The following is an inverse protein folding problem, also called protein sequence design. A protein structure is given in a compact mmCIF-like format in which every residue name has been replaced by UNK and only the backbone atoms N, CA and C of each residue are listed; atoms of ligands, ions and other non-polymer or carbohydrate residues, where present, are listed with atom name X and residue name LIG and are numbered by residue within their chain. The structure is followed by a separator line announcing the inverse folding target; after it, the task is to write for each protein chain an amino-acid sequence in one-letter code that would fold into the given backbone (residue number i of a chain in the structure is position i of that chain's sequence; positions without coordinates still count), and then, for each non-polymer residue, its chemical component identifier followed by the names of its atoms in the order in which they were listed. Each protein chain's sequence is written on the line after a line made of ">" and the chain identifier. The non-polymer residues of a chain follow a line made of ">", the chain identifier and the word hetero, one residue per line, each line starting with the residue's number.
data_IF_882262828959
#
_entry.id   IF_882262828959
#
_cell.length_a   1.000
_cell.length_b   1.000
_cell.length_c   1.000
_cell.angle_alpha   90.00
_cell.angle_beta   90.00
_cell.angle_gamma   90.00
#
_symmetry.space_group_name_H-M   'P 1'
#
loop_
_entity.id
_entity.type
_entity.pdbx_description
1 polymer ?
#
# COMPACT_ATOMS: atom_id res chain seq x y z
N UNK A 1 -12.88 26.95 -4.10
CA UNK A 1 -11.61 25.59 -4.32
C UNK A 1 -12.28 24.39 -4.08
N UNK A 2 -12.99 23.73 -4.95
CA UNK A 2 -13.35 22.11 -4.83
C UNK A 2 -12.13 21.92 -4.65
N UNK A 3 -11.95 21.21 -3.68
CA UNK A 3 -10.82 20.20 -3.21
C UNK A 3 -11.30 18.83 -3.66
N UNK A 4 -10.19 18.68 -4.88
CA UNK A 4 -10.40 17.38 -5.89
C UNK A 4 -10.17 15.79 -4.64
N UNK A 5 -10.83 14.71 -4.53
CA UNK A 5 -10.71 13.94 -4.55
C UNK A 5 -9.26 13.22 -4.54
N UNK A 6 -8.84 12.57 -3.13
CA UNK A 6 -6.98 11.62 -4.14
C UNK A 6 -7.93 10.19 -4.72
N UNK A 7 -7.35 10.63 -5.82
CA UNK A 7 -7.59 9.20 -6.53
C UNK A 7 -6.63 7.93 -6.41
N UNK A 8 -7.63 6.98 -5.45
CA UNK A 8 -6.80 6.08 -5.00
C UNK A 8 -5.98 4.73 -6.14
N UNK A 9 -6.87 4.65 -6.85
CA UNK A 9 -5.88 3.77 -7.90
C UNK A 9 -4.91 4.59 -8.46
N UNK A 10 -4.98 5.83 -8.70
CA UNK A 10 -3.48 6.64 -9.10
C UNK A 10 -2.60 6.37 -8.28
N UNK A 11 -2.52 6.24 -7.19
CA UNK A 11 -1.93 6.58 -5.72
C UNK A 11 -1.15 4.98 -5.76
N UNK A 12 -2.42 4.37 -5.66
CA UNK A 12 -1.52 2.57 -5.46
C UNK A 12 -0.69 2.28 -6.72
N UNK A 13 -1.48 2.75 -7.92
CA UNK A 13 -0.56 3.10 -9.02
C UNK A 13 1.18 3.82 -8.92
N UNK A 14 1.17 4.62 -7.82
CA UNK A 14 2.47 4.97 -7.59
C UNK A 14 2.87 4.30 -6.53
N UNK A 15 2.54 3.96 -5.56
CA UNK A 15 3.07 3.26 -4.42
C UNK A 15 3.79 1.99 -4.48
N UNK A 16 2.67 1.15 -5.37
CA UNK A 16 3.08 -0.67 -5.71
C UNK A 16 3.31 -1.79 -4.71
N UNK A 17 2.52 -1.29 -3.28
CA UNK A 17 3.18 -1.73 -2.17
C UNK A 17 3.17 -3.71 -2.59
N UNK A 18 1.98 -4.00 -2.84
CA UNK A 18 2.20 -5.41 -3.05
C UNK A 18 3.28 -5.58 -4.34
N UNK A 19 3.22 -5.30 -5.17
CA UNK A 19 4.17 -5.16 -7.21
C UNK A 19 5.60 -5.11 -6.56
N UNK A 20 5.66 -4.62 -5.55
CA UNK A 20 6.84 -4.33 -5.14
C UNK A 20 7.64 -5.86 -3.86
N UNK A 21 7.16 -6.62 -3.78
CA UNK A 21 7.06 -7.52 -2.85
C UNK A 21 6.58 -8.96 -3.81
N UNK A 22 5.83 -8.64 -4.62
CA UNK A 22 4.86 -10.04 -5.57
C UNK A 22 5.01 -9.43 -6.79
N UNK A 23 5.25 -9.62 -7.98
CA UNK A 23 5.46 -8.87 -9.17
C UNK A 23 4.38 -8.64 -10.11
N UNK A 24 3.68 -9.87 -9.49
CA UNK A 24 2.23 -10.29 -10.02
C UNK A 24 0.89 -9.66 -9.88
N UNK A 25 1.11 -8.55 -8.60
CA UNK A 25 0.42 -8.43 -8.26
C UNK A 25 -0.35 -6.83 -9.13
N UNK A 26 -1.77 -6.96 -9.06
CA UNK A 26 -2.37 -6.11 -10.02
C UNK A 26 -3.20 -4.55 -9.30
N UNK A 27 -3.31 -3.61 -10.01
CA UNK A 27 -3.86 -2.51 -9.06
C UNK A 27 -5.33 -2.26 -10.09
N UNK A 28 -6.56 -2.91 -9.13
CA UNK A 28 -7.59 -2.68 -9.88
C UNK A 28 -9.02 -1.66 -8.87
N UNK A 29 -9.49 -0.75 -9.22
CA UNK A 29 -10.20 0.17 -8.59
C UNK A 29 -9.20 0.90 -7.29
N UNK A 30 -9.86 0.31 -6.58
CA UNK A 30 -9.10 0.79 -5.16
C UNK A 30 -8.44 0.29 -4.07
N UNK A 31 -8.20 -1.33 -4.99
CA UNK A 31 -7.71 -2.12 -4.13
C UNK A 31 -6.20 -2.19 -5.29
N UNK A 32 -5.10 -3.30 -5.05
CA UNK A 32 -3.67 -3.80 -5.33
C UNK A 32 -4.17 -5.31 -5.13
N UNK A 33 -3.56 -6.39 -5.82
CA UNK A 33 -4.36 -7.70 -5.47
C UNK A 33 -3.80 -8.94 -5.83
N UNK A 34 -3.51 -9.84 -5.40
CA UNK A 34 -2.47 -11.19 -5.77
C UNK A 34 -3.06 -12.81 -5.58
N UNK A 35 -2.68 -13.11 -6.04
CA UNK A 35 -3.06 -14.57 -5.44
C UNK A 35 -1.73 -15.47 -5.84
N UNK A 36 -1.60 -15.90 -4.01
CA UNK A 36 -0.63 -16.99 -3.73
C UNK A 36 -1.04 -17.96 -3.13
N UNK A 37 -1.02 -19.27 -4.16
CA UNK A 37 -1.44 -20.56 -3.69
C UNK A 37 -2.79 -20.39 -3.58
N UNK A 38 -3.27 -20.78 -2.55
CA UNK A 38 -5.11 -20.79 -2.03
C UNK A 38 -5.20 -19.03 -1.41
N UNK A 39 -4.26 -18.45 -1.13
CA UNK A 39 -4.56 -16.65 -0.75
C UNK A 39 -5.06 -15.84 -1.75
N UNK A 40 -5.58 -15.19 -1.10
CA UNK A 40 -6.01 -13.35 -2.06
C UNK A 40 -5.37 -12.61 -0.99
N UNK A 41 -4.61 -11.60 -1.26
CA UNK A 41 -4.06 -10.82 -0.77
C UNK A 41 -4.54 -9.43 -1.47
N UNK A 42 -4.75 -9.08 -0.71
CA UNK A 42 -6.02 -7.23 -0.68
C UNK A 42 -4.87 -5.89 -0.32
N UNK A 43 -4.46 -4.93 -0.92
CA UNK A 43 -3.67 -4.16 -0.46
C UNK A 43 -4.69 -2.56 -1.14
N UNK A 44 -5.15 -2.16 0.13
CA UNK A 44 -5.68 -0.20 -0.29
C UNK A 44 -5.21 0.26 0.76
N UNK A 45 -5.49 2.08 0.59
CA UNK A 45 -5.12 2.40 1.03
C UNK A 45 -5.40 3.08 2.51
N UNK A 46 -4.67 3.33 3.40
CA UNK A 46 -5.80 2.70 4.85
C UNK A 46 -5.98 4.65 5.58
N UNK A 47 -7.25 4.73 5.35
CA UNK A 47 -7.85 5.79 5.52
C UNK A 47 -7.78 6.41 7.31
N UNK A 48 -7.60 7.80 7.38
CA UNK A 48 -7.61 8.37 8.17
C UNK A 48 -8.83 8.75 8.54
N UNK A 49 -9.33 9.75 9.65
CA UNK A 49 -10.51 10.12 10.36
C UNK A 49 -11.18 11.43 9.06
N UNK A 50 -9.99 11.80 8.07
CA UNK A 50 -10.32 12.67 7.48
C UNK A 50 -10.22 11.78 5.96
N UNK A 51 -11.63 11.80 5.13
CA UNK A 51 -12.06 10.93 4.14
C UNK A 51 -11.22 11.12 3.19
N UNK A 52 -10.16 12.16 3.07
CA UNK A 52 -9.27 12.61 1.46
C UNK A 52 -7.97 12.14 2.10
N UNK A 53 -7.55 11.69 3.26
CA UNK A 53 -6.19 11.18 3.88
C UNK A 53 -6.09 10.15 3.88
N UNK A 54 -5.10 9.41 3.61
CA UNK A 54 -4.63 8.33 3.80
C UNK A 54 -2.80 8.55 4.89
N UNK A 55 -2.84 7.64 5.76
CA UNK A 55 -1.55 7.71 6.47
C UNK A 55 -1.01 6.16 6.33
N UNK A 56 -1.54 5.46 5.28
CA UNK A 56 -0.71 4.00 4.78
C UNK A 56 -1.54 3.00 4.23
N UNK A 57 -1.36 1.80 4.00
CA UNK A 57 -2.06 0.39 3.32
C UNK A 57 -2.48 -0.31 4.05
N UNK A 58 -3.28 -1.23 3.88
CA UNK A 58 -4.04 -1.73 4.28
C UNK A 58 -3.83 -3.19 4.19
N UNK A 59 -3.21 -4.14 4.17
CA UNK A 59 -2.99 -5.06 3.42
C UNK A 59 -3.93 -6.70 4.01
N UNK A 60 -5.24 -7.18 3.34
CA UNK A 60 -5.85 -7.95 3.84
C UNK A 60 -5.71 -9.16 2.90
N UNK A 61 -5.40 -10.45 3.97
CA UNK A 61 -4.78 -11.71 3.64
C UNK A 61 -6.48 -12.82 3.93
N UNK A 62 -6.54 -13.35 2.94
CA UNK A 62 -7.92 -13.62 2.51
C UNK A 62 -7.72 -15.21 1.90
N UNK A 63 -8.31 -16.19 2.46
CA UNK A 63 -8.34 -17.60 2.00
C UNK A 63 -10.08 -17.78 1.74
N UNK A 64 -10.09 -17.71 0.57
CA UNK A 64 -12.08 -18.09 -0.42
C UNK A 64 -12.27 -19.08 0.03
N UNK A 65 -11.93 -20.07 0.59
CA UNK A 65 -12.39 -21.37 1.54
C UNK A 65 -13.25 -21.17 3.18
N UNK A 66 -12.47 -20.22 3.78
CA UNK A 66 -12.46 -19.62 4.91
C UNK A 66 -12.87 -18.16 5.40
N UNK A 67 -12.82 -17.41 4.55
CA UNK A 67 -12.42 -15.75 4.35
C UNK A 67 -11.64 -14.86 4.77
N UNK A 68 -11.35 -14.00 5.49
CA UNK A 68 -10.61 -12.94 5.97
C UNK A 68 -9.85 -13.97 6.96
N UNK A 69 -8.37 -14.03 6.96
CA UNK A 69 -7.64 -14.56 7.72
C UNK A 69 -6.92 -13.20 8.41
N UNK A 70 -6.21 -12.74 7.62
CA UNK A 70 -5.85 -11.88 8.74
C UNK A 70 -6.10 -10.15 8.14
N UNK A 71 -5.80 -8.94 9.05
CA UNK A 71 -6.08 -7.42 7.95
C UNK A 71 -4.90 -6.96 8.96
N UNK A 72 -3.53 -6.51 8.24
CA UNK A 72 -2.56 -5.31 9.03
C UNK A 72 -2.65 -4.06 8.37
N UNK A 73 -2.38 -3.19 9.29
CA UNK A 73 -1.89 -1.48 8.41
C UNK A 73 -0.50 -1.11 8.35
N UNK A 74 0.02 -0.91 8.19
CA UNK A 74 1.09 -0.58 7.34
C UNK A 74 1.50 1.34 7.37
N UNK A 75 1.46 2.16 8.14
CA UNK A 75 1.60 3.60 8.38
C UNK A 75 2.71 4.40 7.68
N UNK A 76 2.86 5.13 6.86
CA UNK A 76 4.08 5.48 6.14
C UNK A 76 5.04 6.40 7.05
N UNK A 77 4.24 6.90 8.54
CA UNK A 77 5.32 7.56 9.70
C UNK A 77 6.35 6.04 10.18
N UNK A 78 5.61 4.84 10.44
CA UNK A 78 6.15 3.74 11.16
C UNK A 78 7.08 3.25 10.16
N UNK A 79 7.52 3.01 8.99
CA UNK A 79 7.75 2.52 7.77
C UNK A 79 8.49 3.37 7.02
N UNK A 80 9.07 5.03 7.40
CA UNK A 80 9.92 5.58 6.63
C UNK A 80 9.91 5.53 5.23
N UNK A 81 8.27 5.60 4.67
CA UNK A 81 8.26 6.42 3.28
C UNK A 81 8.33 7.56 3.15
N UNK A 82 9.32 7.52 1.77
CA UNK A 82 9.49 8.97 1.36
C UNK A 82 9.14 9.06 -0.20
N UNK A 83 9.18 10.78 -0.53
CA UNK A 83 8.93 11.14 -1.71
C UNK A 83 9.78 11.77 -2.44
N UNK A 84 9.73 11.80 -3.68
CA UNK A 84 10.95 12.44 -4.58
C UNK A 84 12.50 11.45 -4.80
N UNK A 85 12.59 11.92 -5.54
CA UNK A 85 14.04 10.92 -6.31
C UNK A 85 15.73 11.92 -5.82
N UNK A 86 15.69 13.47 -5.72
CA UNK A 86 16.59 13.74 -5.86
C UNK A 86 16.85 14.60 -4.15
N UNK A 87 15.56 15.12 -3.74
CA UNK A 87 15.47 15.62 -2.65
C UNK A 87 14.05 14.60 -1.31
N UNK A 88 14.85 13.46 -1.31
CA UNK A 88 13.83 13.13 -0.20
C UNK A 88 12.76 13.45 0.87
N UNK A 89 11.38 13.65 0.60
CA UNK A 89 11.01 14.23 1.82
C UNK A 89 9.78 12.62 2.64
N UNK A 90 10.56 12.97 3.93
CA UNK A 90 9.55 12.14 4.78
C UNK A 90 7.76 12.14 4.32
N UNK A 91 7.20 11.20 3.87
CA UNK A 91 5.45 11.09 3.96
C UNK A 91 4.90 10.59 5.16
N UNK A 92 4.17 11.43 5.72
CA UNK A 92 3.51 10.79 7.00
C UNK A 92 1.98 10.57 6.45
N UNK A 93 1.84 11.38 5.63
CA UNK A 93 0.00 11.30 5.10
C UNK A 93 -0.02 12.38 3.75
N UNK A 94 -0.71 11.13 2.93
CA UNK A 94 -1.62 11.38 1.36
C UNK A 94 -2.75 12.40 1.45
N UNK A 95 -2.69 13.40 1.16
CA UNK A 95 -3.90 14.32 1.18
C UNK A 95 -3.61 14.78 -0.73
N UNK A 96 -4.60 15.54 -1.08
CA UNK A 96 -4.84 16.21 -2.61
C UNK A 96 -3.43 16.81 -2.21
N UNK A 97 -2.87 17.37 -1.76
CA UNK A 97 -1.90 18.51 -1.96
C UNK A 97 -0.89 17.92 -2.07
N UNK A 98 -0.45 16.31 -1.21
CA UNK A 98 0.57 15.43 -1.48
C UNK A 98 0.72 14.50 -2.65
N UNK A 99 -0.17 14.12 -2.86
CA UNK A 99 -0.22 13.44 -4.02
C UNK A 99 0.21 13.40 -5.04
N UNK A 100 0.18 14.71 -5.35
CA UNK A 100 1.06 14.85 -6.58
C UNK A 100 2.61 14.69 -6.43
N UNK A 101 3.31 14.87 -5.48
CA UNK A 101 4.78 14.25 -5.12
C UNK A 101 4.78 13.52 -5.24
N UNK A 102 3.95 12.17 -4.90
CA UNK A 102 4.14 10.59 -5.42
C UNK A 102 4.68 10.37 -6.69
N UNK A 103 4.37 11.51 -7.38
CA UNK A 103 4.96 11.34 -9.32
C UNK A 103 6.04 11.67 -9.48
N UNK A 104 7.03 12.14 -8.89
CA UNK A 104 8.22 12.24 -8.59
C UNK A 104 9.27 11.34 -7.99
N UNK A 105 8.56 9.85 -7.55
CA UNK A 105 9.02 9.13 -7.19
C UNK A 105 8.96 8.51 -5.88
N UNK A 106 8.81 7.24 -5.18
CA UNK A 106 8.60 6.78 -3.57
C UNK A 106 9.39 5.68 -3.59
N UNK A 107 10.17 5.87 -2.10
CA UNK A 107 10.92 5.25 -1.48
C UNK A 107 10.08 4.96 -0.55
N UNK A 108 9.84 3.48 -0.08
CA UNK A 108 9.03 2.68 1.05
C UNK A 108 10.42 1.32 1.32
N UNK A 109 11.36 1.47 1.77
CA UNK A 109 12.19 -0.02 1.71
C UNK A 109 11.96 -0.56 2.97
N UNK A 110 11.48 -0.17 3.53
CA UNK A 110 11.39 -0.52 5.26
C UNK A 110 9.93 -1.22 5.42
N UNK A 111 9.02 -0.49 4.47
CA UNK A 111 7.54 -1.00 4.47
C UNK A 111 7.01 -2.02 3.56
N UNK A 112 8.10 -1.76 2.57
CA UNK A 112 8.37 -3.25 1.44
C UNK A 112 8.62 -4.71 2.25
N UNK A 113 9.62 -4.41 3.03
CA UNK A 113 10.43 -5.47 3.88
C UNK A 113 9.32 -5.71 4.82
N UNK A 114 8.20 -5.12 5.68
CA UNK A 114 7.57 -5.71 6.51
C UNK A 114 6.47 -6.22 6.03
N UNK A 115 6.23 -5.99 4.61
CA UNK A 115 4.77 -6.37 3.92
C UNK A 115 5.35 -8.02 3.40
N UNK A 116 6.46 -8.03 2.79
CA UNK A 116 7.66 -9.39 2.49
C UNK A 116 7.58 -9.82 3.77
N UNK A 117 7.80 -9.68 5.28
CA UNK A 117 7.38 -10.71 6.42
C UNK A 117 6.39 -11.30 6.90
N UNK A 118 5.47 -10.42 7.10
CA UNK A 118 4.24 -10.55 7.18
C UNK A 118 3.08 -11.14 6.66
N UNK A 119 3.67 -11.31 4.95
CA UNK A 119 2.97 -12.09 3.84
C UNK A 119 3.70 -13.57 3.80
N UNK A 120 4.75 -13.36 4.29
CA UNK A 120 5.81 -14.92 4.32
C UNK A 120 5.21 -15.57 5.26
N UNK A 121 4.92 -15.08 6.82
CA UNK A 121 3.84 -16.09 7.54
C UNK A 121 2.77 -16.81 7.60
N UNK A 122 2.00 -16.22 6.23
CA UNK A 122 1.06 -16.86 5.65
C UNK A 122 1.01 -18.15 4.44
N UNK A 123 2.45 -17.51 3.52
CA UNK A 123 3.09 -18.69 2.62
C UNK A 123 3.96 -19.18 2.75
N UNK A 124 4.68 -19.13 3.94
CA UNK A 124 5.55 -20.04 4.01
C UNK A 124 6.72 -20.01 2.86
N UNK A 125 6.50 -18.74 2.59
CA UNK A 125 7.56 -18.79 1.40
C UNK A 125 8.19 -16.83 1.74
N UNK A 126 9.30 -17.56 1.20
CA UNK A 126 10.28 -16.48 1.70
C UNK A 126 10.41 -15.75 0.72
N UNK A 127 9.14 -14.45 0.15
CA UNK A 127 8.95 -13.91 -0.89
C UNK A 127 9.93 -13.00 -1.30
#
# INVERSE_FOLDING_TARGET
>A
MTVKPVNHRTVLNLLHPLQRVISIATVNGRHETVRIGELVVTCSLSKTFRYDAYDGVTITVINPAVGILDVNAFRFADYGVTTGTSEKHSLTLITPATAASLADGVGMTEMEQAIRRYLSDFTGIDL
#
